data_IF_836564159077
#
_entry.id   IF_836564159077
#
_cell.length_a   1.000
_cell.length_b   1.000
_cell.length_c   1.000
_cell.angle_alpha   90.00
_cell.angle_beta   90.00
_cell.angle_gamma   90.00
#
_symmetry.space_group_name_H-M   'P 1'
#
loop_
_entity.id
_entity.type
_entity.pdbx_description
1 polymer ?
#
# COMPACT_ATOMS: atom_id res chain seq x y z
N UNK A 1 -10.33 -21.28 24.71
CA UNK A 1 -10.76 -20.36 24.46
C UNK A 1 -9.61 -19.78 23.36
N UNK A 2 -9.81 -19.39 22.48
CA UNK A 2 -8.43 -18.70 21.33
C UNK A 2 -8.38 -17.16 22.58
N UNK A 3 -7.08 -17.41 23.03
CA UNK A 3 -6.96 -15.54 23.64
C UNK A 3 -7.21 -14.88 22.75
N UNK A 4 -7.73 -13.30 23.12
CA UNK A 4 -7.91 -12.70 22.36
C UNK A 4 -7.10 -11.45 21.74
N UNK A 5 -6.64 -11.37 20.69
CA UNK A 5 -5.33 -10.74 20.24
C UNK A 5 -5.58 -9.25 20.76
N UNK A 6 -4.20 -8.65 21.31
CA UNK A 6 -4.32 -6.91 21.69
C UNK A 6 -3.68 -6.26 20.58
N UNK A 7 -3.93 -5.12 20.11
CA UNK A 7 -3.88 -4.25 19.42
C UNK A 7 -2.83 -2.83 19.71
N UNK A 8 -2.23 -2.44 19.03
CA UNK A 8 -2.15 -0.73 19.08
C UNK A 8 -1.93 -0.48 17.89
N UNK A 9 -2.79 0.70 17.46
CA UNK A 9 -2.87 1.72 16.23
C UNK A 9 -1.94 3.08 16.34
N UNK A 10 -1.44 3.45 15.55
CA UNK A 10 -0.77 4.79 15.15
C UNK A 10 -0.86 5.13 13.81
N UNK A 11 -1.67 6.39 13.71
CA UNK A 11 -2.27 6.82 12.62
C UNK A 11 -3.09 7.23 12.55
N UNK A 12 -4.63 7.00 13.84
CA UNK A 12 -5.49 6.78 14.03
C UNK A 12 -6.79 7.50 13.25
N UNK A 13 -6.12 8.84 13.07
CA UNK A 13 -6.99 9.88 12.81
C UNK A 13 -6.70 9.88 10.73
N UNK A 14 -5.90 8.59 10.72
CA UNK A 14 -5.57 8.62 8.79
C UNK A 14 -6.94 7.77 8.07
N UNK A 15 -7.26 8.69 6.94
CA UNK A 15 -8.52 8.31 5.88
C UNK A 15 -8.42 6.58 6.08
N UNK A 16 -7.10 5.97 5.98
CA UNK A 16 -7.68 3.89 6.03
C UNK A 16 -7.65 3.38 7.55
N UNK A 17 -7.95 4.86 8.71
CA UNK A 17 -7.72 3.69 10.59
C UNK A 17 -8.76 3.22 10.16
N UNK A 18 -10.13 3.83 9.86
CA UNK A 18 -11.27 2.76 10.53
C UNK A 18 -11.28 1.98 9.57
N UNK A 19 -10.47 1.52 8.38
CA UNK A 19 -10.75 0.00 8.08
C UNK A 19 -10.09 -0.55 8.94
N UNK A 20 -8.41 -0.25 9.58
CA UNK A 20 -7.97 -1.34 10.38
C UNK A 20 -8.90 -1.55 11.67
N UNK A 21 -9.66 -0.10 11.93
CA UNK A 21 -10.11 -0.35 13.53
C UNK A 21 -11.69 -1.61 13.61
N UNK A 22 -12.15 -1.31 11.86
CA UNK A 22 -13.16 -2.49 11.45
C UNK A 22 -12.60 -3.97 11.37
N UNK A 23 -11.01 -4.28 10.84
CA UNK A 23 -10.92 -5.35 10.56
C UNK A 23 -10.06 -5.76 12.28
N UNK A 24 -9.88 -5.19 13.10
CA UNK A 24 -9.57 -5.64 14.38
C UNK A 24 -10.79 -5.78 15.11
N UNK A 25 -11.84 -5.38 14.96
CA UNK A 25 -13.04 -5.60 16.10
C UNK A 25 -13.71 -6.94 15.33
N UNK A 26 -13.70 -7.21 14.00
CA UNK A 26 -14.47 -8.37 12.99
C UNK A 26 -13.67 -9.99 12.98
N UNK A 27 -12.38 -9.67 13.25
CA UNK A 27 -11.06 -10.80 14.18
C UNK A 27 -11.07 -10.66 15.46
N UNK A 28 -11.71 -10.63 16.48
CA UNK A 28 -11.91 -10.56 17.29
C UNK A 28 -11.00 -9.73 18.37
N UNK A 29 -10.55 -9.28 17.78
CA UNK A 29 -9.34 -8.16 18.37
C UNK A 29 -9.74 -7.54 19.73
N UNK A 30 -8.89 -6.45 19.95
CA UNK A 30 -9.04 -5.85 21.56
C UNK A 30 -8.16 -4.47 20.89
N UNK A 31 -8.02 -2.96 21.33
CA UNK A 31 -7.23 -2.40 21.25
C UNK A 31 -7.01 -2.04 22.43
N UNK A 32 -5.91 -1.76 22.32
CA UNK A 32 -5.50 -1.10 23.67
C UNK A 32 -4.94 0.60 23.81
N UNK A 33 -4.33 0.40 22.65
CA UNK A 33 -3.73 2.39 22.87
C UNK A 33 -3.95 2.53 21.03
N UNK A 34 -4.28 3.98 20.79
CA UNK A 34 -4.30 4.70 19.74
C UNK A 34 -3.32 5.45 19.44
N UNK A 35 -2.55 6.17 18.90
CA UNK A 35 -2.01 7.69 18.63
C UNK A 35 -2.07 8.18 16.77
N UNK A 36 -2.38 9.35 17.37
CA UNK A 36 -2.37 10.34 15.75
C UNK A 36 -2.03 12.00 16.72
N UNK A 37 -1.24 12.76 16.07
CA UNK A 37 -0.78 13.85 16.52
C UNK A 37 -2.29 14.77 16.28
N UNK A 38 -3.35 14.17 15.26
CA UNK A 38 -4.48 15.12 16.00
C UNK A 38 -5.36 14.51 16.55
N UNK A 39 -6.32 15.29 16.98
CA UNK A 39 -7.52 14.72 17.75
C UNK A 39 -8.68 14.66 17.32
N UNK A 40 -8.64 14.31 16.01
CA UNK A 40 -10.06 14.22 15.01
C UNK A 40 -9.97 12.65 14.89
N UNK A 41 -10.51 12.14 16.27
CA UNK A 41 -10.28 10.55 16.41
C UNK A 41 -11.60 9.92 17.16
N UNK A 42 -12.67 10.28 16.71
CA UNK A 42 -14.00 10.41 17.39
C UNK A 42 -14.71 8.65 16.51
N UNK A 43 -13.70 8.30 15.66
CA UNK A 43 -14.57 7.00 15.26
C UNK A 43 -13.72 5.81 16.17
N UNK A 44 -12.76 6.05 17.02
CA UNK A 44 -12.44 5.11 17.84
C UNK A 44 -13.49 4.34 18.57
N UNK A 45 -14.25 5.66 19.10
CA UNK A 45 -15.61 5.58 20.01
C UNK A 45 -16.81 4.36 19.31
N UNK A 46 -16.75 4.72 17.90
CA UNK A 46 -17.90 3.22 16.72
C UNK A 46 -17.24 1.99 17.11
N UNK A 47 -15.70 1.66 17.27
CA UNK A 47 -15.16 0.35 17.35
C UNK A 47 -14.82 0.07 19.21
N UNK A 48 -13.74 0.90 19.38
CA UNK A 48 -12.89 0.49 21.16
C UNK A 48 -13.41 1.58 21.72
N UNK A 49 -14.21 2.00 22.44
CA UNK A 49 -14.52 3.10 23.07
C UNK A 49 -13.66 3.51 24.54
N UNK A 50 -13.18 1.74 24.72
CA UNK A 50 -12.22 2.17 25.71
C UNK A 50 -10.85 2.26 25.76
N UNK A 51 -10.14 2.04 24.03
CA UNK A 51 -8.82 1.90 24.31
C UNK A 51 -8.18 3.53 24.41
N UNK A 52 -6.93 3.42 25.32
CA UNK A 52 -5.97 4.95 25.62
C UNK A 52 -5.73 5.69 23.88
N UNK A 53 -5.93 7.14 24.07
CA UNK A 53 -5.62 7.88 22.97
C UNK A 53 -4.32 8.52 23.07
N UNK A 54 -3.34 8.87 22.45
CA UNK A 54 -2.66 9.77 22.84
C UNK A 54 -2.26 10.51 21.30
N UNK A 55 -1.67 11.58 21.78
CA UNK A 55 -1.40 13.07 20.63
C UNK A 55 0.06 13.11 20.50
N UNK A 56 0.90 12.57 21.48
CA UNK A 56 2.26 12.29 21.74
C UNK A 56 2.46 11.20 22.07
N UNK A 57 3.96 10.39 20.77
CA UNK A 57 4.42 9.48 20.36
C UNK A 57 5.30 8.71 21.70
N UNK A 58 5.97 9.67 22.29
CA UNK A 58 6.79 9.46 23.70
C UNK A 58 5.48 9.39 24.65
N UNK A 59 4.45 9.45 24.91
CA UNK A 59 3.60 9.28 25.86
C UNK A 59 2.58 7.81 25.19
N UNK A 60 3.06 7.51 24.04
CA UNK A 60 2.25 6.28 24.07
C UNK A 60 3.29 5.04 23.76
N UNK A 61 4.75 5.47 23.87
CA UNK A 61 5.92 4.47 23.82
C UNK A 61 6.05 4.34 25.28
N UNK A 62 5.93 5.13 26.49
CA UNK A 62 6.03 4.78 27.57
C UNK A 62 4.79 3.97 28.17
N UNK A 63 3.54 4.14 27.68
CA UNK A 63 2.64 3.53 27.78
C UNK A 63 2.24 2.00 27.19
N UNK A 64 2.77 1.57 26.07
CA UNK A 64 3.29 0.63 25.84
C UNK A 64 4.39 -0.32 26.72
N UNK A 65 5.51 0.61 26.93
CA UNK A 65 6.15 -0.15 27.77
C UNK A 65 5.60 -0.50 29.44
N UNK A 66 4.69 0.64 29.58
CA UNK A 66 4.20 0.23 30.76
C UNK A 66 3.24 -1.11 30.81
N UNK A 67 2.21 -1.05 30.17
CA UNK A 67 1.19 -2.33 30.17
C UNK A 67 2.40 -3.43 29.88
N UNK A 68 3.24 -3.78 29.52
CA UNK A 68 4.04 -4.75 28.66
C UNK A 68 5.32 -5.24 30.42
N UNK A 69 5.52 -4.48 31.17
CA UNK A 69 6.27 -4.16 32.49
C UNK A 69 5.18 -4.88 33.44
N UNK A 70 3.88 -4.76 33.18
CA UNK A 70 2.75 -5.44 33.98
C UNK A 70 1.62 -6.89 33.35
N UNK A 71 2.91 -7.12 32.75
CA UNK A 71 2.42 -8.74 32.32
C UNK A 71 1.34 -8.66 31.12
N UNK A 72 1.12 -7.36 30.80
CA UNK A 72 0.15 -7.25 29.26
C UNK A 72 1.14 -7.36 28.13
N UNK A 73 0.41 -7.39 27.05
CA UNK A 73 1.34 -7.76 25.67
C UNK A 73 0.41 -6.98 24.69
N UNK A 74 0.95 -6.36 23.89
CA UNK A 74 0.53 -5.78 22.33
C UNK A 74 0.63 -6.98 21.15
N UNK A 75 -0.12 -7.79 21.09
CA UNK A 75 0.18 -8.63 19.91
C UNK A 75 0.98 -7.92 19.07
N UNK A 76 -0.13 -7.28 18.31
CA UNK A 76 -0.12 -6.32 17.02
C UNK A 76 0.36 -4.93 16.74
N UNK A 77 1.03 -3.97 16.44
CA UNK A 77 0.82 -2.37 16.20
C UNK A 77 0.10 -2.40 14.69
N UNK A 78 -0.91 -1.89 14.68
CA UNK A 78 -1.16 -1.19 13.22
C UNK A 78 -0.48 -0.24 12.63
N UNK A 79 -0.42 0.19 11.22
CA UNK A 79 0.69 1.63 10.84
C UNK A 79 0.18 2.11 9.74
N UNK A 80 -1.01 3.20 10.45
CA UNK A 80 -1.69 3.81 9.18
C UNK A 80 -1.09 5.32 9.40
N UNK A 81 0.12 5.23 9.43
CA UNK A 81 0.76 6.65 9.92
C UNK A 81 1.57 7.13 7.99
N UNK A 82 1.64 8.47 8.30
CA UNK A 82 1.91 9.00 6.56
C UNK A 82 3.59 8.26 6.11
N UNK A 83 3.60 8.04 4.80
CA UNK A 83 4.56 6.81 4.61
C UNK A 83 6.04 6.99 5.24
N UNK A 84 6.18 8.08 4.97
CA UNK A 84 7.93 8.44 5.74
C UNK A 84 7.96 7.94 7.02
N UNK A 85 6.85 7.61 7.94
CA UNK A 85 7.16 7.31 9.39
C UNK A 85 7.24 5.93 9.46
N UNK A 86 6.83 5.18 8.37
CA UNK A 86 6.20 3.74 8.44
C UNK A 86 8.01 3.03 8.66
N UNK A 87 8.59 2.97 8.69
CA UNK A 87 9.87 2.17 9.05
C UNK A 87 10.53 2.70 10.25
N UNK A 88 10.23 3.83 10.95
CA UNK A 88 10.44 4.21 12.33
C UNK A 88 9.49 3.35 13.39
N UNK A 89 8.03 3.52 12.98
CA UNK A 89 7.01 2.59 13.93
C UNK A 89 6.99 1.19 13.47
N UNK A 90 7.67 1.06 12.18
CA UNK A 90 7.49 -0.55 12.37
C UNK A 90 8.72 -1.31 13.18
N UNK A 91 9.93 -0.58 13.47
CA UNK A 91 11.03 -0.85 14.14
C UNK A 91 10.66 -0.79 15.67
N UNK A 92 9.56 0.45 16.08
CA UNK A 92 8.63 0.67 17.38
C UNK A 92 8.13 -0.66 17.60
N UNK A 93 6.91 -0.69 16.96
CA UNK A 93 6.40 -2.15 16.68
C UNK A 93 7.37 -3.71 17.56
N UNK A 94 7.92 -4.08 16.62
CA UNK A 94 9.39 -4.83 16.54
C UNK A 94 10.20 -5.33 18.08
N UNK A 95 10.38 -3.81 18.18
CA UNK A 95 11.25 -3.64 19.46
C UNK A 95 9.79 -3.28 20.70
N UNK A 96 9.59 -3.34 20.95
CA UNK A 96 7.61 -3.46 21.61
C UNK A 96 7.30 -4.75 21.84
N UNK A 97 8.07 -6.07 21.45
CA UNK A 97 7.72 -7.23 20.97
C UNK A 97 6.25 -7.45 20.78
N UNK A 98 5.90 -6.72 20.15
CA UNK A 98 4.61 -6.93 18.86
C UNK A 98 4.76 -7.49 17.50
N UNK A 99 4.42 -7.90 16.64
CA UNK A 99 4.28 -8.07 15.29
C UNK A 99 3.49 -6.34 14.57
N UNK A 100 4.32 -6.32 13.18
CA UNK A 100 3.67 -5.05 13.03
C UNK A 100 2.83 -5.10 11.48
N UNK A 101 1.91 -4.31 11.59
CA UNK A 101 0.33 -4.62 10.31
C UNK A 101 0.63 -3.62 9.85
N UNK A 102 1.70 -2.96 8.26
CA UNK A 102 1.99 -1.58 8.15
C UNK A 102 1.00 -1.53 6.81
N UNK A 103 0.30 -0.30 6.72
CA UNK A 103 -0.23 -0.09 5.29
C UNK A 103 1.19 0.40 4.34
N UNK A 104 0.49 0.02 2.74
CA UNK A 104 1.65 0.44 1.93
C UNK A 104 1.50 1.84 1.47
N UNK A 105 3.15 2.34 1.31
CA UNK A 105 4.03 1.37 0.99
C UNK A 105 4.47 0.92 2.25
N UNK A 106 5.32 -0.16 2.38
CA UNK A 106 6.11 -0.57 3.67
C UNK A 106 7.22 0.39 3.80
N UNK A 107 7.85 0.76 2.81
CA UNK A 107 8.87 1.68 3.32
C UNK A 107 8.96 2.44 1.76
N UNK A 108 9.75 3.47 1.86
CA UNK A 108 10.11 4.42 0.79
C UNK A 108 11.68 4.35 0.08
N UNK A 109 12.20 3.57 0.47
CA UNK A 109 13.80 2.40 0.02
C UNK A 109 13.91 0.90 0.47
N UNK A 110 13.98 0.26 -0.63
CA UNK A 110 14.70 -1.18 -0.68
C UNK A 110 15.57 -1.54 0.48
N UNK A 111 16.58 -0.16 0.75
CA UNK A 111 17.65 -0.66 1.90
C UNK A 111 16.64 -0.78 3.26
N UNK A 112 15.43 -0.21 3.70
CA UNK A 112 15.28 -0.24 5.09
C UNK A 112 14.49 -1.34 5.34
N UNK A 113 14.10 -2.38 4.28
CA UNK A 113 13.23 -4.09 3.91
C UNK A 113 14.88 -4.63 5.24
N UNK A 114 16.01 -4.61 4.49
CA UNK A 114 17.24 -5.08 5.24
C UNK A 114 17.30 -5.03 6.16
N UNK A 115 17.21 -3.88 6.62
CA UNK A 115 16.94 -3.31 8.33
C UNK A 115 16.45 -3.92 8.99
N UNK A 116 14.99 -4.30 8.46
CA UNK A 116 13.55 -4.71 9.05
C UNK A 116 13.68 -6.16 9.18
N UNK A 117 14.58 -6.69 8.11
CA UNK A 117 14.46 -8.31 8.30
C UNK A 117 15.81 -8.61 9.74
N UNK A 118 16.36 -7.90 9.73
CA UNK A 118 17.41 -7.92 10.93
C UNK A 118 17.14 -8.15 12.40
N UNK A 119 15.92 -6.69 12.48
CA UNK A 119 14.99 -6.54 13.83
C UNK A 119 14.12 -7.63 13.85
N UNK A 120 13.30 -8.34 12.29
CA UNK A 120 12.35 -9.83 12.63
C UNK A 120 13.47 -10.57 13.41
N UNK A 121 14.39 -11.12 12.99
CA UNK A 121 15.64 -11.86 13.30
C UNK A 121 15.88 -11.61 15.07
N UNK A 122 16.28 -10.48 15.31
CA UNK A 122 16.89 -9.77 16.56
C UNK A 122 15.57 -9.96 17.29
N UNK A 123 14.31 -10.13 17.05
CA UNK A 123 13.35 -9.87 18.41
C UNK A 123 12.31 -11.20 18.02
N UNK A 124 12.41 -12.12 17.03
CA UNK A 124 11.24 -12.69 16.94
C UNK A 124 9.91 -12.51 16.22
N UNK A 125 9.63 -11.25 15.61
CA UNK A 125 8.37 -10.84 15.40
C UNK A 125 8.38 -10.49 14.28
N UNK A 126 7.30 -10.71 13.24
CA UNK A 126 6.72 -10.42 12.01
C UNK A 126 6.83 -8.93 11.57
N UNK A 127 6.93 -8.83 10.50
CA UNK A 127 6.02 -7.68 9.66
C UNK A 127 5.66 -7.68 9.05
N UNK A 128 4.14 -7.40 8.48
CA UNK A 128 2.87 -7.51 7.43
C UNK A 128 2.74 -6.75 6.86
N UNK A 129 2.82 -6.53 5.87
CA UNK A 129 2.22 -5.25 4.95
C UNK A 129 1.20 -5.96 3.98
N UNK A 130 -0.19 -4.49 4.25
CA UNK A 130 -0.96 -4.59 3.72
C UNK A 130 -1.08 -4.23 2.28
N UNK A 131 -1.14 -5.93 1.41
CA UNK A 131 -1.25 -6.07 -0.03
C UNK A 131 -2.61 -6.68 -0.36
N UNK A 132 -3.37 -5.85 -0.20
CA UNK A 132 -4.69 -6.25 -0.35
C UNK A 132 -5.53 -6.56 -1.39
N UNK A 133 -4.67 -6.34 -2.96
CA UNK A 133 -4.98 -6.41 -4.04
C UNK A 133 -4.71 -7.87 -4.43
N UNK A 134 -4.20 -8.77 -3.64
CA UNK A 134 -3.28 -10.07 -3.74
C UNK A 134 -4.95 -10.76 -3.42
N UNK A 135 -5.82 -10.27 -2.35
CA UNK A 135 -6.70 -10.73 -1.47
C UNK A 135 -8.26 -10.76 -2.57
N UNK A 136 -8.15 -10.02 -4.05
CA UNK A 136 -9.05 -9.48 -4.48
C UNK A 136 -9.32 -10.74 -5.11
N UNK A 137 -11.18 -11.30 -5.13
CA UNK A 137 -11.44 -12.40 -5.82
C UNK A 137 -11.07 -12.57 -7.72
N UNK A 138 -11.13 -10.83 -7.91
CA UNK A 138 -10.95 -10.87 -9.91
C UNK A 138 -9.30 -10.84 -10.05
N UNK A 139 -8.41 -10.82 -8.94
CA UNK A 139 -6.65 -10.71 -9.03
C UNK A 139 -6.49 -12.09 -9.02
N UNK A 140 -7.12 -12.99 -7.84
CA UNK A 140 -6.76 -14.78 -7.69
C UNK A 140 -7.11 -15.19 -9.26
N UNK A 141 -8.48 -14.93 -9.43
CA UNK A 141 -8.86 -15.62 -10.74
C UNK A 141 -7.70 -15.31 -12.13
N UNK A 142 -7.71 -13.76 -12.10
CA UNK A 142 -6.70 -13.51 -12.89
C UNK A 142 -5.34 -14.16 -13.40
N UNK A 143 -4.72 -14.69 -11.68
CA UNK A 143 -3.04 -15.09 -11.63
C UNK A 143 -3.61 -16.65 -12.02
N UNK A 144 -4.84 -17.68 -11.87
CA UNK A 144 -5.04 -19.11 -11.78
C UNK A 144 -5.18 -18.88 -13.62
N UNK A 145 -5.76 -17.52 -14.30
CA UNK A 145 -5.61 -18.21 -15.80
C UNK A 145 -4.28 -17.53 -16.66
N UNK A 146 -3.68 -17.11 -15.57
CA UNK A 146 -2.33 -16.41 -16.36
C UNK A 146 -1.46 -17.58 -16.14
N UNK A 147 -1.52 -18.50 -15.10
CA UNK A 147 -1.11 -19.66 -14.44
C UNK A 147 -1.11 -21.12 -15.15
N UNK A 148 -2.20 -20.79 -15.89
CA UNK A 148 -3.09 -22.33 -16.60
C UNK A 148 -2.48 -22.18 -18.20
N UNK A 149 -1.85 -20.71 -18.63
CA UNK A 149 -1.75 -20.65 -20.08
C UNK A 149 -0.12 -20.52 -19.63
N UNK A 150 0.67 -21.41 -19.47
CA UNK A 150 2.23 -21.59 -19.58
C UNK A 150 3.42 -21.01 -19.84
N UNK A 151 2.79 -20.68 -21.47
CA UNK A 151 4.12 -20.19 -22.90
C UNK A 151 3.41 -18.89 -22.89
N UNK A 152 2.32 -18.21 -22.58
CA UNK A 152 1.88 -16.43 -23.31
C UNK A 152 2.09 -15.87 -22.36
N UNK A 153 2.84 -14.58 -22.96
CA UNK A 153 3.36 -13.28 -22.67
C UNK A 153 1.83 -12.22 -22.89
N UNK A 154 1.79 -11.37 -22.42
CA UNK A 154 0.38 -10.94 -22.20
C UNK A 154 0.57 -9.35 -22.27
N UNK A 155 0.06 -8.28 -23.14
CA UNK A 155 0.06 -7.04 -23.46
C UNK A 155 -1.02 -6.70 -22.35
N UNK A 156 -0.74 -5.85 -21.42
CA UNK A 156 -1.34 -4.97 -20.22
C UNK A 156 -1.37 -3.68 -20.26
N UNK A 157 -2.54 -2.69 -20.46
CA UNK A 157 -2.41 -1.57 -19.80
C UNK A 157 -3.09 -1.59 -18.95
N UNK A 158 -2.45 -0.55 -17.92
CA UNK A 158 -2.65 0.04 -16.51
C UNK A 158 -3.36 1.09 -16.59
N UNK A 159 -4.22 1.87 -16.11
CA UNK A 159 -4.36 3.35 -16.30
C UNK A 159 -4.95 3.55 -14.64
N UNK A 160 -4.34 4.22 -14.24
CA UNK A 160 -5.10 5.20 -12.86
C UNK A 160 -5.02 6.49 -12.50
N UNK A 161 -6.38 6.65 -12.44
CA UNK A 161 -6.03 8.93 -12.26
C UNK A 161 -7.53 8.70 -11.49
N UNK A 162 -6.91 9.33 -10.45
CA UNK A 162 -7.42 9.77 -9.38
C UNK A 162 -7.13 11.23 -8.92
N UNK A 163 -8.00 11.94 -8.97
CA UNK A 163 -8.41 13.64 -9.35
C UNK A 163 -8.14 13.69 -7.40
N UNK A 164 -6.94 14.76 -7.06
CA UNK A 164 -6.88 15.38 -6.11
C UNK A 164 -6.89 17.06 -6.00
N UNK A 165 -7.42 17.39 -5.23
CA UNK A 165 -7.49 18.96 -4.96
C UNK A 165 -5.79 19.61 -4.27
N UNK A 166 -6.22 21.00 -4.04
CA UNK A 166 -4.63 22.00 -3.97
C UNK A 166 -4.04 21.46 -2.16
N UNK A 167 -5.10 20.42 -1.62
CA UNK A 167 -4.68 20.07 -0.56
C UNK A 167 -3.59 19.06 -0.42
N UNK A 168 -3.45 18.41 -1.59
CA UNK A 168 -2.82 17.31 -1.88
C UNK A 168 -0.86 17.59 -1.79
N UNK A 169 -1.04 18.76 -2.30
CA UNK A 169 0.64 19.36 -3.02
C UNK A 169 0.74 20.15 -1.17
N UNK A 170 0.34 20.39 -0.62
CA UNK A 170 0.04 21.31 0.95
C UNK A 170 0.66 20.30 2.05
N UNK A 171 -0.12 18.59 1.88
CA UNK A 171 0.34 17.74 3.02
C UNK A 171 1.77 17.00 2.37
N UNK A 172 2.07 16.21 3.21
CA UNK A 172 2.96 15.38 2.79
C UNK A 172 3.07 14.10 1.72
N UNK A 173 1.61 14.63 1.15
CA UNK A 173 1.85 13.51 -0.09
C UNK A 173 2.14 13.96 -1.28
N UNK A 174 2.43 15.19 -1.19
CA UNK A 174 2.70 16.40 -2.51
C UNK A 174 4.25 16.47 -2.26
N UNK A 175 5.16 16.19 -0.80
CA UNK A 175 6.50 15.96 -0.76
C UNK A 175 7.20 14.47 -0.96
N UNK A 176 7.93 14.69 -2.48
CA UNK A 176 8.22 13.51 -2.47
C UNK A 176 9.18 11.98 -1.53
N UNK A 177 9.94 13.47 -0.64
CA UNK A 177 10.43 12.65 -0.02
C UNK A 177 9.94 12.24 1.39
N UNK A 178 8.77 12.26 1.81
CA UNK A 178 7.43 11.80 2.35
C UNK A 178 6.78 10.98 1.56
N UNK A 179 6.40 10.94 0.64
CA UNK A 179 5.71 10.26 -0.15
C UNK A 179 5.91 8.78 -0.89
N UNK A 180 7.17 8.97 -1.36
CA UNK A 180 8.05 8.71 -2.78
C UNK A 180 7.64 9.00 -3.90
N UNK A 181 6.79 10.06 -3.91
CA UNK A 181 6.39 10.32 -5.19
C UNK A 181 5.16 9.66 -5.83
N UNK A 182 4.76 10.16 -7.27
CA UNK A 182 3.30 9.66 -7.28
C UNK A 182 3.30 7.74 -7.63
N UNK A 183 4.05 7.27 -8.27
CA UNK A 183 4.72 6.19 -8.36
C UNK A 183 4.58 5.41 -7.34
N UNK A 184 4.86 5.53 -6.14
CA UNK A 184 4.70 4.98 -4.44
C UNK A 184 3.86 5.04 -3.98
N UNK A 185 2.89 6.31 -3.82
CA UNK A 185 1.83 6.82 -3.06
C UNK A 185 0.54 6.24 -3.78
N UNK A 186 0.74 6.55 -5.05
CA UNK A 186 -0.98 5.86 -5.65
C UNK A 186 -0.63 4.64 -6.77
N UNK A 187 0.98 3.99 -7.28
CA UNK A 187 1.12 3.19 -7.93
C UNK A 187 1.31 1.85 -7.38
N UNK A 188 1.93 1.87 -5.95
CA UNK A 188 2.54 0.62 -5.54
C UNK A 188 1.49 -0.32 -5.51
N UNK A 189 0.22 -0.33 -5.03
CA UNK A 189 -0.71 -1.04 -5.17
C UNK A 189 -0.49 -1.78 -6.45
N UNK A 190 -0.81 -1.51 -7.57
CA UNK A 190 -1.00 -2.05 -8.77
C UNK A 190 0.40 -2.49 -9.01
N UNK A 191 1.86 -1.90 -9.14
CA UNK A 191 3.16 -3.10 -9.41
C UNK A 191 2.75 -4.30 -8.43
N UNK A 192 2.43 -4.19 -7.49
CA UNK A 192 2.27 -5.41 -6.38
C UNK A 192 1.58 -6.52 -7.28
N UNK A 193 0.70 -6.03 -7.34
CA UNK A 193 -0.18 -7.01 -8.12
C UNK A 193 0.29 -7.03 -9.37
N UNK A 194 0.41 -6.66 -10.30
CA UNK A 194 1.18 -6.67 -11.28
C UNK A 194 2.37 -7.99 -11.14
N UNK A 195 3.33 -7.74 -10.07
CA UNK A 195 4.22 -8.56 -9.88
C UNK A 195 3.87 -10.32 -9.37
N UNK A 196 2.62 -10.33 -8.40
CA UNK A 196 1.76 -11.45 -8.17
C UNK A 196 1.40 -12.14 -8.75
N UNK A 197 0.77 -11.52 -10.04
CA UNK A 197 -0.12 -11.92 -11.40
C UNK A 197 0.88 -12.37 -12.57
N UNK A 198 1.83 -11.93 -12.92
CA UNK A 198 2.53 -11.78 -14.00
C UNK A 198 4.34 -12.30 -13.69
N UNK A 199 4.58 -12.49 -12.93
CA UNK A 199 5.73 -13.22 -12.12
C UNK A 199 7.04 -11.80 -11.69
N UNK A 200 7.78 -12.10 -12.10
CA UNK A 200 9.64 -11.39 -11.55
C UNK A 200 9.18 -10.13 -12.42
N UNK A 201 10.19 -9.21 -12.56
CA UNK A 201 10.54 -7.97 -13.00
C UNK A 201 11.44 -8.67 -14.39
N UNK A 202 11.29 -7.97 -15.25
CA UNK A 202 13.00 -8.13 -16.02
C UNK A 202 13.45 -6.57 -16.43
N UNK A 203 12.06 -6.10 -16.90
CA UNK A 203 12.31 -4.19 -17.22
C UNK A 203 11.70 -3.16 -16.81
N UNK A 204 12.15 -1.95 -16.14
CA UNK A 204 11.68 -1.16 -15.84
C UNK A 204 12.10 0.26 -16.51
N UNK A 205 10.64 0.79 -17.58
CA UNK A 205 11.30 2.37 -17.99
C UNK A 205 10.60 3.21 -17.83
N UNK A 206 10.88 4.24 -17.34
CA UNK A 206 9.77 5.83 -17.08
C UNK A 206 10.23 6.37 -18.66
N UNK A 207 8.79 6.68 -18.91
CA UNK A 207 9.10 7.77 -20.20
C UNK A 207 8.45 8.59 -19.85
N UNK A 208 7.76 9.16 -18.79
CA UNK A 208 7.70 10.27 -18.08
C UNK A 208 7.10 10.43 -16.34
N UNK A 209 7.68 11.36 -15.93
CA UNK A 209 7.63 11.31 -14.30
C UNK A 209 7.26 13.40 -14.11
N UNK A 210 6.29 13.57 -13.53
CA UNK A 210 6.04 15.08 -12.95
C UNK A 210 5.67 14.56 -11.74
N UNK A 211 5.18 15.94 -10.46
CA UNK A 211 4.69 15.86 -9.53
C UNK A 211 2.73 15.16 -9.64
N UNK A 212 2.71 15.04 -10.17
CA UNK A 212 0.99 15.21 -10.63
C UNK A 212 1.11 13.91 -11.92
N UNK A 213 1.85 13.31 -12.74
CA UNK A 213 1.83 12.48 -13.79
C UNK A 213 2.74 11.50 -13.65
N UNK A 214 2.79 10.30 -13.97
CA UNK A 214 3.88 9.23 -14.45
C UNK A 214 3.40 8.07 -15.42
N UNK A 215 4.24 8.22 -16.24
CA UNK A 215 3.85 6.85 -17.25
C UNK A 215 5.30 6.00 -17.62
N UNK A 216 5.25 4.88 -17.96
CA UNK A 216 6.38 4.23 -18.56
C UNK A 216 6.04 2.82 -18.76
N UNK A 217 7.06 1.87 -19.18
CA UNK A 217 6.73 0.34 -19.34
C UNK A 217 7.42 -0.55 -18.35
N UNK A 218 6.92 -1.90 -18.57
CA UNK A 218 7.61 -2.60 -17.23
C UNK A 218 7.43 -3.58 -18.37
N UNK A 219 8.50 -4.68 -18.15
CA UNK A 219 8.12 -6.35 -18.61
C UNK A 219 8.67 -7.42 -17.96
N UNK A 220 7.60 -8.08 -17.15
CA UNK A 220 7.41 -9.49 -16.49
C UNK A 220 7.69 -10.80 -17.08
N UNK A 221 7.90 -11.52 -16.22
CA UNK A 221 7.91 -13.14 -17.03
C UNK A 221 6.86 -13.37 -18.13
N UNK A 222 5.67 -12.85 -17.82
CA UNK A 222 4.54 -13.14 -18.37
C UNK A 222 3.99 -11.59 -19.14
N UNK A 223 4.55 -10.87 -19.18
CA UNK A 223 3.33 -9.44 -19.46
C UNK A 223 4.48 -8.27 -19.93
N UNK A 224 3.90 -7.15 -20.50
CA UNK A 224 4.35 -6.80 -21.27
C UNK A 224 3.24 -5.82 -20.68
N UNK A 225 3.81 -4.56 -20.13
CA UNK A 225 2.81 -3.72 -18.97
C UNK A 225 3.26 -1.76 -19.40
N UNK A 226 2.46 -1.45 -19.94
CA UNK A 226 2.47 -0.03 -20.29
C UNK A 226 1.36 0.48 -19.26
N UNK A 227 1.93 1.58 -18.27
CA UNK A 227 1.31 2.17 -17.43
C UNK A 227 0.92 3.62 -17.11
N UNK A 228 -0.16 4.29 -17.33
CA UNK A 228 -0.02 5.47 -16.91
C UNK A 228 -0.81 5.68 -15.52
N UNK A 229 -0.28 6.76 -14.27
CA UNK A 229 -0.85 7.23 -13.36
C UNK A 229 -1.03 8.56 -13.37
N UNK A 230 -2.23 9.36 -12.86
CA UNK A 230 -2.12 10.90 -12.53
C UNK A 230 -3.05 10.82 -11.28
N UNK A 231 -2.96 11.92 -10.80
CA UNK A 231 -3.55 12.93 -9.50
C UNK A 231 -4.00 14.18 -10.31
N UNK A 232 -4.68 14.16 -11.45
CA UNK A 232 -4.75 15.61 -12.21
C UNK A 232 -6.28 15.13 -12.75
N UNK A 233 -6.90 15.95 -12.59
CA UNK A 233 -8.61 15.82 -13.02
C UNK A 233 -8.87 16.06 -14.33
N UNK A 234 -7.85 17.05 -15.17
CA UNK A 234 -8.12 16.76 -16.64
C UNK A 234 -7.17 16.05 -17.21
N UNK A 235 -6.98 14.67 -16.51
CA UNK A 235 -6.60 13.70 -17.44
C UNK A 235 -7.74 12.30 -17.47
N UNK A 236 -9.00 12.80 -16.07
CA UNK A 236 -9.98 11.99 -16.57
C UNK A 236 -10.53 11.54 -18.08
N UNK A 237 -10.99 10.67 -18.51
CA UNK A 237 -12.14 10.15 -19.44
C UNK A 237 -13.44 10.73 -18.86
N UNK A 238 -13.90 12.26 -20.34
CA UNK A 238 -15.53 12.34 -19.86
C UNK A 238 -16.51 11.66 -19.05
N UNK A 239 -15.98 10.32 -19.23
CA UNK A 239 -17.25 9.56 -18.79
C UNK A 239 -16.94 9.05 -17.41
N UNK A 240 -15.92 9.16 -16.77
CA UNK A 240 -15.28 9.01 -15.67
C UNK A 240 -15.37 10.78 -14.46
N UNK A 241 -15.95 11.43 -15.37
CA UNK A 241 -15.39 12.80 -14.89
C UNK A 241 -15.83 13.19 -13.22
N UNK A 242 -17.58 12.39 -13.31
CA UNK A 242 -18.26 12.87 -12.52
C UNK A 242 -17.56 11.97 -11.10
N UNK A 243 -16.84 10.42 -11.55
CA UNK A 243 -16.43 10.07 -10.43
C UNK A 243 -14.94 10.43 -9.57
N UNK A 244 -14.29 11.35 -10.08
CA UNK A 244 -12.81 11.80 -9.83
C UNK A 244 -12.13 11.17 -9.89
N UNK A 245 -12.66 9.46 -10.05
CA UNK A 245 -11.26 8.44 -10.24
C UNK A 245 -11.58 7.21 -11.40
N UNK A 246 -10.98 7.11 -11.72
CA UNK A 246 -10.51 6.18 -13.17
C UNK A 246 -9.59 5.10 -13.51
N UNK A 247 -9.99 3.73 -13.04
CA UNK A 247 -9.43 2.55 -12.62
C UNK A 247 -9.23 1.89 -14.05
N UNK A 248 -8.22 1.37 -14.83
CA UNK A 248 -8.59 0.39 -15.96
C UNK A 248 -7.46 -0.58 -15.72
N UNK A 249 -7.63 -2.27 -16.02
CA UNK A 249 -6.51 -2.78 -16.24
C UNK A 249 -6.79 -3.53 -17.53
N UNK A 250 -6.39 -3.81 -18.42
CA UNK A 250 -6.80 -4.63 -19.88
C UNK A 250 -5.35 -5.31 -19.83
N UNK A 251 -6.13 -6.51 -20.30
CA UNK A 251 -5.07 -7.88 -20.48
C UNK A 251 -5.59 -8.46 -22.21
N UNK A 252 -4.52 -8.18 -22.79
CA UNK A 252 -4.71 -8.14 -24.12
C UNK A 252 -6.28 -7.83 -24.79
N UNK A 253 -6.36 -6.47 -24.50
CA UNK A 253 -7.79 -5.87 -24.69
C UNK A 253 -8.96 -5.80 -23.79
N UNK A 254 -8.69 -7.43 -22.94
CA UNK A 254 -10.00 -7.25 -22.19
C UNK A 254 -10.04 -6.17 -20.63
N UNK A 255 -10.87 -5.96 -20.67
CA UNK A 255 -10.83 -4.81 -19.32
C UNK A 255 -11.24 -5.74 -17.86
N UNK A 256 -10.38 -5.91 -17.24
CA UNK A 256 -10.55 -6.60 -15.81
C UNK A 256 -11.12 -5.95 -15.13
N UNK A 257 -12.55 -5.80 -14.38
CA UNK A 257 -13.33 -5.72 -13.37
C UNK A 257 -12.72 -5.88 -12.03
N UNK A 258 -12.21 -4.97 -11.57
CA UNK A 258 -11.78 -4.87 -9.86
C UNK A 258 -12.36 -4.04 -9.39
N UNK A 259 -13.19 -3.21 -9.35
CA UNK A 259 -13.65 -1.55 -8.77
C UNK A 259 -14.86 -2.15 -7.48
N UNK A 260 -15.03 -3.16 -7.73
CA UNK A 260 -15.98 -3.56 -6.46
C UNK A 260 -15.22 -4.79 -5.41
N UNK A 261 -15.53 -4.82 -4.71
CA UNK A 261 -14.93 -6.04 -3.29
C UNK A 261 -13.94 -5.35 -2.64
N UNK A 262 -13.80 -4.05 -2.78
CA UNK A 262 -12.41 -3.41 -1.90
C UNK A 262 -13.00 -3.53 -0.01
N UNK A 263 -14.40 -3.48 -0.11
CA UNK A 263 -14.93 -3.13 1.28
C UNK A 263 -14.28 -3.81 2.55
N UNK A 264 -14.29 -5.24 2.37
CA UNK A 264 -13.04 -6.21 3.25
C UNK A 264 -11.92 -6.70 2.98
N UNK A 265 -11.73 -6.06 2.29
CA UNK A 265 -9.98 -6.74 1.60
C UNK A 265 -9.02 -5.93 3.03
N UNK A 266 -9.76 -5.09 3.84
CA UNK A 266 -8.60 -5.73 5.21
C UNK A 266 -8.91 -6.23 6.02
N UNK A 267 -9.98 -6.89 6.12
CA UNK A 267 -10.78 -7.82 7.29
C UNK A 267 -9.76 -9.31 6.85
N UNK A 268 -9.80 -9.27 5.27
CA UNK A 268 -9.11 -10.78 4.91
C UNK A 268 -7.65 -10.76 4.99
N UNK A 269 -7.44 -9.60 4.89
CA UNK A 269 -5.90 -9.20 5.41
C UNK A 269 -5.45 -9.57 7.01
N UNK A 270 -5.97 -9.15 7.99
CA UNK A 270 -5.95 -9.51 9.08
C UNK A 270 -6.32 -10.49 9.75
N UNK A 271 -7.22 -11.88 8.83
CA UNK A 271 -7.45 -12.92 8.99
C UNK A 271 -6.38 -13.73 8.43
N UNK A 272 -5.71 -13.43 7.26
CA UNK A 272 -4.57 -14.23 6.52
C UNK A 272 -3.30 -14.11 7.88
N UNK A 273 -3.44 -12.39 7.96
CA UNK A 273 -2.07 -12.41 9.09
C UNK A 273 -2.60 -12.92 10.55
N UNK A 274 -3.63 -12.90 11.13
CA UNK A 274 -3.89 -14.08 12.06
C UNK A 274 -3.72 -15.36 11.95
N UNK A 275 -3.58 -16.21 11.08
CA UNK A 275 -3.64 -17.18 10.26
C UNK A 275 -2.02 -17.55 9.90
N UNK A 276 -1.29 -17.00 10.26
CA UNK A 276 -0.08 -17.34 9.88
C UNK A 276 0.27 -17.12 8.47
N UNK A 277 -0.66 -16.85 7.26
CA UNK A 277 -0.15 -16.51 6.29
C UNK A 277 -0.24 -14.98 5.52
N UNK A 278 -0.70 -13.96 6.52
CA UNK A 278 0.43 -12.74 6.20
C UNK A 278 1.32 -12.26 5.02
N UNK A 279 0.86 -11.44 4.26
CA UNK A 279 2.17 -10.95 3.54
C UNK A 279 3.47 -10.16 4.24
N UNK A 280 4.75 -10.66 3.99
CA UNK A 280 5.85 -10.08 4.67
C UNK A 280 6.96 -9.51 4.11
N UNK A 281 8.28 -9.63 4.54
CA UNK A 281 9.12 -8.62 3.60
C UNK A 281 9.40 -8.63 2.70
N UNK A 282 9.29 -10.14 2.35
CA UNK A 282 9.84 -10.88 1.18
C UNK A 282 8.77 -10.50 -0.11
N UNK A 283 7.44 -10.55 0.28
CA UNK A 283 6.37 -10.30 -0.41
C UNK A 283 6.28 -9.02 -0.98
N UNK A 284 6.35 -8.07 -0.36
CA UNK A 284 6.54 -6.82 -0.60
C UNK A 284 7.73 -5.92 -1.34
N UNK A 285 8.72 -6.59 -1.05
CA UNK A 285 9.89 -6.56 -1.77
C UNK A 285 10.13 -6.06 -3.14
N UNK A 286 9.65 -6.70 -4.15
CA UNK A 286 9.77 -6.49 -5.57
C UNK A 286 9.25 -5.05 -6.06
N UNK A 287 7.46 -5.11 -5.25
CA UNK A 287 6.74 -3.91 -5.70
C UNK A 287 7.73 -2.85 -4.98
N UNK A 288 8.45 -2.20 -3.79
CA UNK A 288 9.41 -1.35 -3.36
C UNK A 288 10.50 -1.06 -4.13
N UNK A 289 11.43 -1.97 -4.80
CA UNK A 289 12.36 -2.18 -5.39
C UNK A 289 11.94 -1.44 -6.82
N UNK A 290 10.72 -1.72 -6.98
CA UNK A 290 10.31 -1.13 -8.80
C UNK A 290 9.88 0.28 -8.53
N UNK A 291 9.16 0.51 -7.07
CA UNK A 291 8.78 1.78 -7.43
C UNK A 291 10.29 2.93 -6.88
N UNK A 292 10.94 2.40 -6.28
CA UNK A 292 12.26 2.89 -5.54
C UNK A 292 12.97 2.98 -7.20
N UNK A 293 13.34 2.36 -8.26
CA UNK A 293 14.17 2.10 -9.68
C UNK A 293 12.90 3.25 -10.76
N UNK A 294 11.43 3.18 -10.00
CA UNK A 294 10.44 4.32 -11.10
C UNK A 294 11.38 5.65 -10.58
N UNK A 295 11.19 5.93 -9.37
CA UNK A 295 11.33 7.57 -8.81
C UNK A 295 13.10 7.67 -9.02
N UNK A 296 14.24 6.90 -9.12
CA UNK A 296 15.28 6.95 -9.30
C UNK A 296 16.15 7.32 -11.13
N UNK A 297 15.10 6.10 -11.78
CA UNK A 297 15.56 5.90 -12.91
C UNK A 297 15.84 7.18 -13.70
N UNK A 298 16.70 7.30 -14.68
CA UNK A 298 16.37 8.56 -15.89
C UNK A 298 14.70 8.17 -16.74
N UNK A 299 14.41 9.29 -17.47
CA UNK A 299 13.44 9.29 -18.08
C UNK A 299 14.24 8.48 -19.41
N UNK A 300 13.37 7.62 -20.08
CA UNK A 300 13.72 6.64 -21.00
C UNK A 300 12.48 6.23 -22.38
N UNK A 301 12.11 7.00 -23.13
CA UNK A 301 11.29 7.34 -23.92
C UNK A 301 11.10 5.90 -25.08
N UNK A 302 12.31 5.93 -25.49
CA UNK A 302 12.57 4.77 -26.30
C UNK A 302 12.96 3.17 -26.02
N UNK A 303 12.26 2.91 -24.40
CA UNK A 303 12.28 1.44 -24.49
C UNK A 303 10.74 1.15 -24.00
N UNK A 304 10.66 0.17 -24.54
CA UNK A 304 9.24 0.06 -24.49
C UNK A 304 8.10 0.92 -25.23
N UNK A 305 6.88 0.24 -25.40
CA UNK A 305 5.39 1.51 -26.24
C UNK A 305 5.05 2.31 -25.04
N UNK A 306 4.58 3.21 -25.25
CA UNK A 306 4.07 4.32 -24.93
C UNK A 306 2.91 3.86 -24.58
N UNK A 307 2.01 4.05 -23.05
CA UNK A 307 0.42 4.00 -22.99
C UNK A 307 0.01 5.24 -23.67
N UNK A 308 -1.31 4.69 -23.99
CA UNK A 308 -2.10 5.43 -24.90
C UNK A 308 -2.60 6.74 -24.12
N UNK A 309 -2.62 6.93 -22.91
CA UNK A 309 -3.47 8.20 -22.36
C UNK A 309 -2.22 9.20 -22.12
N UNK A 310 -0.84 9.05 -22.57
CA UNK A 310 0.45 9.39 -22.31
C UNK A 310 0.62 9.99 -23.71
N UNK A 311 0.64 9.11 -24.27
CA UNK A 311 0.25 10.16 -26.10
C UNK A 311 -0.59 11.28 -26.22
N UNK A 312 -1.82 11.50 -25.60
CA UNK A 312 -3.33 12.20 -25.64
C UNK A 312 -2.58 13.66 -24.63
N UNK A 313 -1.60 13.14 -23.67
CA UNK A 313 -1.52 14.32 -22.39
C UNK A 313 0.00 15.02 -23.48
N UNK A 314 0.31 14.36 -24.01
CA UNK A 314 1.37 15.24 -24.94
C UNK A 314 1.06 15.83 -25.68
N UNK A 315 -0.02 15.82 -26.36
CA UNK A 315 -0.75 16.57 -27.29
C UNK A 315 -1.34 17.80 -26.81
N UNK A 316 -2.22 17.58 -25.94
CA UNK A 316 -2.61 18.41 -25.00
C UNK A 316 -1.98 19.84 -24.00
N UNK A 317 -0.34 19.49 -24.15
CA UNK A 317 0.48 20.17 -23.54
C UNK A 317 1.28 21.21 -24.82
N UNK A 318 1.01 20.81 -26.10
CA UNK A 318 1.60 21.93 -26.85
C UNK A 318 0.07 23.24 -27.58
#
# INVERSE_FOLDING_TARGET
>A
MKTKKAFALIGAAGYVAPRHLRAIKETGGSLRAALDPSDSVGVIDGFFPEARFFTEFERFDRYIDLIRRRGEKVDYVSICSPNYLHDAHVRFALRSHGHAICEKPLVLNPWNIDGLAGLEADTGKRVFTILQLRLHPAIIALKERIASERKKVYDVDLTYITSRGLWYYTSWKGEEAKSGGIATNIGVHFYDMLAFVFGALRENAVHHRTLDCASGYLEFERARVRWFLSINARDLPDAAAAKKTYRSITVDGEEIEFSEGFTDLHILSYQAILAGRGFGLGDVRPSIEMVSAIRTKPVKTSVGEQHPFFAKVLRDDR
#
